data_IF_468535604719
#
_entry.id   IF_468535604719
#
_cell.length_a   1.000
_cell.length_b   1.000
_cell.length_c   1.000
_cell.angle_alpha   90.00
_cell.angle_beta   90.00
_cell.angle_gamma   90.00
#
_symmetry.space_group_name_H-M   'P 1'
#
loop_
_entity.id
_entity.type
_entity.pdbx_description
1 polymer ?
#
# COMPACT_ATOMS: atom_id res chain seq x y z
N UNK A 1 -24.07 28.62 -2.82
CA UNK A 1 -24.00 27.71 -2.05
C UNK A 1 -22.79 26.29 -2.76
N UNK A 2 -22.66 25.43 -1.75
CA UNK A 2 -21.71 23.94 -2.21
C UNK A 2 -22.63 23.29 -2.41
N UNK A 3 -22.68 22.75 -4.15
CA UNK A 3 -23.44 21.63 -4.51
C UNK A 3 -22.48 20.29 -3.65
N UNK A 4 -23.64 19.36 -3.63
CA UNK A 4 -23.26 18.10 -3.19
C UNK A 4 -21.64 17.78 -3.84
N UNK A 5 -20.68 17.22 -3.20
CA UNK A 5 -19.75 16.64 -3.69
C UNK A 5 -19.83 15.22 -3.78
N UNK A 6 -19.37 14.67 -5.23
CA UNK A 6 -19.28 13.43 -5.20
C UNK A 6 -18.38 12.74 -4.83
N UNK A 7 -17.92 11.99 -4.14
CA UNK A 7 -16.81 11.66 -3.28
C UNK A 7 -17.12 9.97 -3.26
N UNK A 8 -15.63 9.20 -3.15
CA UNK A 8 -15.13 8.13 -2.60
C UNK A 8 -14.05 8.39 -1.86
N UNK A 9 -14.18 6.72 -0.95
CA UNK A 9 -13.36 6.58 0.17
C UNK A 9 -12.34 5.53 -0.36
N UNK A 10 -11.67 5.62 -0.48
CA UNK A 10 -10.53 4.49 -0.84
C UNK A 10 -9.84 4.27 0.07
N UNK A 11 -9.92 2.88 0.61
CA UNK A 11 -9.03 2.29 1.46
C UNK A 11 -8.43 0.63 1.21
N UNK A 12 -7.23 1.38 1.18
CA UNK A 12 -5.69 0.70 0.40
C UNK A 12 -5.09 0.41 1.72
N UNK A 13 -5.31 -1.64 1.41
CA UNK A 13 -4.27 -2.15 2.16
C UNK A 13 -3.50 -2.56 1.18
N UNK A 14 -1.61 -2.12 1.80
CA UNK A 14 -0.59 -2.38 0.55
C UNK A 14 0.50 -2.92 1.42
N UNK A 15 1.98 -3.22 1.33
CA UNK A 15 3.16 -3.45 1.83
C UNK A 15 3.33 -2.57 2.10
N UNK A 16 4.63 -2.80 3.69
CA UNK A 16 4.63 -1.68 4.41
C UNK A 16 5.97 -0.74 3.82
N UNK A 17 6.83 -1.92 2.65
CA UNK A 17 7.46 -1.25 1.65
C UNK A 17 7.35 -0.49 0.89
N UNK A 18 6.03 -0.39 0.27
CA UNK A 18 5.46 0.36 -0.54
C UNK A 18 4.85 1.76 0.14
N UNK A 19 4.28 1.55 1.11
CA UNK A 19 3.75 2.08 1.96
C UNK A 19 3.99 3.89 1.88
N UNK A 20 5.48 3.81 2.26
CA UNK A 20 5.78 5.60 2.24
C UNK A 20 5.96 6.66 0.87
N UNK A 21 6.37 5.03 -0.33
CA UNK A 21 6.35 5.66 -1.55
C UNK A 21 4.98 6.12 -2.18
N UNK A 22 3.86 5.43 -1.50
CA UNK A 22 2.62 5.32 -1.95
C UNK A 22 1.92 6.69 -1.57
N UNK A 23 1.85 7.31 0.02
CA UNK A 23 2.07 8.53 0.45
C UNK A 23 2.64 9.59 -0.33
N UNK A 24 3.63 9.30 -0.40
CA UNK A 24 4.18 10.55 -0.78
C UNK A 24 3.89 10.61 -2.27
N UNK A 25 3.57 10.17 -3.38
CA UNK A 25 2.77 9.97 -4.83
C UNK A 25 1.69 10.73 -4.79
N UNK A 26 1.14 10.31 -3.44
CA UNK A 26 -0.87 10.77 -3.56
C UNK A 26 -0.65 12.39 -3.11
N UNK A 27 0.82 12.42 -2.29
CA UNK A 27 0.42 13.75 -1.52
C UNK A 27 1.11 14.67 -2.82
N UNK A 28 1.87 14.59 -3.07
CA UNK A 28 2.17 15.10 -4.16
C UNK A 28 1.44 15.38 -5.49
N UNK A 29 0.65 14.68 -5.44
CA UNK A 29 -0.55 15.13 -6.73
C UNK A 29 -1.82 15.99 -5.67
N UNK A 30 -1.75 16.11 -4.71
CA UNK A 30 -2.60 16.86 -3.71
C UNK A 30 -3.36 16.02 -2.86
N UNK A 31 -3.52 14.52 -3.06
CA UNK A 31 -4.44 13.71 -2.25
C UNK A 31 -4.35 13.88 -1.14
N UNK A 32 -4.80 13.80 0.06
CA UNK A 32 -4.39 13.63 1.64
C UNK A 32 -5.28 12.36 1.64
N UNK A 33 -4.09 12.11 2.68
CA UNK A 33 -3.84 10.49 3.03
C UNK A 33 -3.67 10.51 4.80
N UNK A 34 -4.69 9.28 4.60
CA UNK A 34 -4.47 8.81 6.50
C UNK A 34 -3.98 7.63 6.55
N UNK A 35 -2.91 7.47 6.96
CA UNK A 35 -2.21 6.36 7.60
C UNK A 35 -3.46 5.73 8.51
N UNK A 36 -3.39 4.42 8.71
CA UNK A 36 -3.94 3.82 10.04
C UNK A 36 -3.14 3.41 10.66
N UNK A 37 -3.11 3.73 12.54
CA UNK A 37 -1.91 2.77 13.02
C UNK A 37 -2.69 1.69 13.70
N UNK A 38 -1.88 0.68 13.57
CA UNK A 38 -2.56 -0.69 14.20
C UNK A 38 -1.83 -0.56 15.21
N UNK A 39 -2.33 -1.40 16.04
CA UNK A 39 -2.01 -1.63 17.20
C UNK A 39 -2.50 -2.96 17.87
N UNK A 40 -1.80 -3.71 18.38
CA UNK A 40 -2.65 -5.38 18.79
C UNK A 40 -3.24 -6.09 17.81
N UNK A 41 -2.58 -6.32 16.83
CA UNK A 41 -2.07 -7.21 16.06
C UNK A 41 -3.11 -7.84 15.03
N UNK A 42 -4.10 -6.43 14.85
CA UNK A 42 -5.20 -7.25 14.15
C UNK A 42 -5.34 -7.38 12.44
N UNK A 43 -3.74 -6.86 12.28
CA UNK A 43 -3.45 -6.83 10.61
C UNK A 43 -1.75 -7.40 10.56
N UNK A 44 -1.49 -7.76 9.78
CA UNK A 44 -0.83 -9.42 9.47
C UNK A 44 0.39 -8.27 10.04
N UNK A 45 1.55 -8.53 10.06
CA UNK A 45 2.88 -7.61 9.94
C UNK A 45 3.03 -7.52 8.35
N UNK A 46 3.69 -6.33 8.03
CA UNK A 46 3.97 -6.29 6.63
C UNK A 46 3.42 -5.53 5.90
N UNK A 47 1.72 -5.24 6.32
CA UNK A 47 0.60 -4.69 5.52
C UNK A 47 0.24 -3.00 6.56
N UNK A 48 0.50 -2.24 5.63
CA UNK A 48 -0.22 -0.74 6.36
C UNK A 48 -1.28 -0.28 5.54
N UNK A 49 -2.36 0.15 6.53
CA UNK A 49 -3.81 0.56 5.75
C UNK A 49 -3.99 2.43 5.75
N UNK A 50 -4.26 2.51 4.14
CA UNK A 50 -4.31 3.86 4.10
C UNK A 50 -5.80 4.36 3.99
N UNK A 51 -5.94 5.50 4.54
CA UNK A 51 -7.38 6.23 4.04
C UNK A 51 -7.39 7.07 2.59
N UNK A 52 -8.13 7.41 1.92
CA UNK A 52 -7.56 8.11 0.74
C UNK A 52 -9.61 8.94 0.28
N UNK A 53 -9.59 9.85 1.15
CA UNK A 53 -11.08 10.78 0.36
C UNK A 53 -10.76 11.28 -1.01
N UNK A 54 -11.71 11.12 -1.98
CA UNK A 54 -11.34 11.84 -3.19
C UNK A 54 -12.60 11.90 -3.97
N UNK A 55 -12.41 13.07 -4.27
CA UNK A 55 -13.45 13.36 -5.40
C UNK A 55 -13.53 12.77 -6.56
N UNK A 56 -14.84 12.34 -7.13
CA UNK A 56 -14.86 11.43 -8.44
C UNK A 56 -13.91 11.95 -9.54
N UNK A 57 -13.94 13.35 -9.61
CA UNK A 57 -13.62 13.39 -10.95
C UNK A 57 -11.79 13.27 -10.78
N UNK A 58 -11.66 12.98 -9.32
CA UNK A 58 -10.05 12.95 -9.12
C UNK A 58 -10.07 11.37 -9.37
N UNK A 59 -10.64 10.38 -8.85
CA UNK A 59 -10.82 8.81 -8.46
C UNK A 59 -9.63 8.41 -9.17
N UNK A 60 -10.10 8.17 -10.64
CA UNK A 60 -8.84 7.61 -11.85
C UNK A 60 -7.66 8.00 -11.34
N UNK A 61 -7.21 9.27 -11.11
CA UNK A 61 -5.67 9.50 -11.21
C UNK A 61 -5.57 9.16 -9.76
N UNK A 62 -6.53 8.83 -8.75
CA UNK A 62 -6.22 8.14 -7.52
C UNK A 62 -6.01 6.93 -7.36
N UNK A 63 -6.39 6.37 -8.23
CA UNK A 63 -6.00 4.77 -8.35
C UNK A 63 -5.34 4.32 -9.85
N UNK A 64 -4.69 5.31 -10.46
CA UNK A 64 -3.87 5.32 -11.31
C UNK A 64 -1.89 5.32 -10.33
N UNK A 65 -2.15 6.13 -9.41
CA UNK A 65 -1.05 6.32 -8.87
C UNK A 65 -0.90 4.84 -7.47
N UNK A 66 -2.08 4.83 -7.22
CA UNK A 66 -2.09 3.33 -6.58
C UNK A 66 -1.44 1.99 -6.92
N UNK A 67 -2.21 1.86 -8.25
CA UNK A 67 -1.54 0.74 -9.31
C UNK A 67 -0.09 0.84 -9.80
N UNK A 68 0.41 2.07 -10.09
CA UNK A 68 1.47 2.21 -10.52
C UNK A 68 2.46 2.06 -9.47
N UNK A 69 2.54 2.37 -7.81
CA UNK A 69 3.20 2.04 -7.09
C UNK A 69 2.99 1.28 -6.49
N UNK A 70 2.09 0.33 -6.25
CA UNK A 70 1.84 -0.77 -5.57
C UNK A 70 1.59 -2.24 -6.31
N UNK A 71 1.73 -1.88 -7.59
CA UNK A 71 1.21 -3.28 -8.73
C UNK A 71 2.01 -4.43 -7.80
N UNK A 72 1.45 -5.65 -8.20
CA UNK A 72 2.40 -7.20 -7.98
C UNK A 72 3.27 -7.23 -8.93
N UNK A 73 4.65 -7.12 -8.49
CA UNK A 73 6.09 -7.50 -9.49
C UNK A 73 6.94 -8.51 -8.89
N UNK A 74 7.10 -9.40 -9.61
CA UNK A 74 8.59 -10.53 -9.34
C UNK A 74 9.72 -9.61 -8.95
N UNK A 75 10.31 -10.19 -8.15
CA UNK A 75 11.59 -9.53 -7.86
C UNK A 75 12.50 -10.95 -7.10
N UNK A 76 13.54 -10.77 -8.04
CA UNK A 76 14.73 -11.76 -7.04
C UNK A 76 15.02 -11.24 -5.85
N UNK A 77 15.33 -11.87 -4.67
CA UNK A 77 15.90 -11.60 -3.69
C UNK A 77 16.58 -13.11 -3.18
N UNK A 78 17.74 -12.35 -2.54
CA UNK A 78 18.97 -13.42 -2.09
C UNK A 78 19.11 -13.98 -1.05
N UNK A 79 18.05 -15.23 -0.43
CA UNK A 79 18.14 -15.21 0.97
C UNK A 79 19.00 -16.31 1.02
N UNK A 80 19.89 -15.83 2.02
CA UNK A 80 21.29 -17.02 2.94
C UNK A 80 20.89 -17.69 3.87
N UNK A 81 21.11 -18.97 2.82
CA UNK A 81 20.68 -20.22 3.80
C UNK A 81 21.76 -20.99 3.93
N UNK A 82 21.59 -20.71 5.64
CA UNK A 82 22.46 -21.74 6.14
C UNK A 82 22.14 -23.17 5.93
N UNK A 83 23.51 -23.39 5.67
CA UNK A 83 23.76 -24.99 5.33
C UNK A 83 23.29 -25.65 6.30
N UNK A 84 22.48 -26.48 7.08
CA UNK A 84 21.94 -26.84 8.51
C UNK A 84 23.44 -28.33 8.47
N UNK A 85 24.15 -27.83 9.46
CA UNK A 85 25.19 -29.52 9.42
C UNK A 85 26.08 -29.03 8.75
N UNK A 86 26.25 -28.20 7.75
CA UNK A 86 27.72 -27.72 6.71
C UNK A 86 28.61 -27.50 8.29
N UNK A 87 30.05 -28.19 8.55
CA UNK A 87 30.64 -27.66 9.67
C UNK A 87 31.47 -26.60 9.63
N UNK A 88 31.12 -25.61 8.38
CA UNK A 88 31.78 -24.35 8.15
C UNK A 88 30.82 -23.14 7.99
N UNK A 89 29.27 -23.77 8.15
CA UNK A 89 28.71 -22.47 8.37
C UNK A 89 28.31 -21.87 7.20
N UNK A 90 28.85 -22.44 6.02
CA UNK A 90 28.65 -21.76 5.04
C UNK A 90 27.27 -20.88 4.56
N UNK A 91 27.48 -19.38 3.98
CA UNK A 91 26.31 -19.30 3.14
C UNK A 91 26.31 -19.49 2.15
N UNK A 92 25.07 -20.28 1.30
CA UNK A 92 25.44 -20.15 -0.26
C UNK A 92 23.91 -18.97 -0.24
N UNK A 93 24.62 -18.08 -0.93
CA UNK A 93 23.51 -16.79 -1.50
C UNK A 93 22.32 -17.61 -2.31
N UNK A 94 21.58 -17.70 -2.13
CA UNK A 94 20.16 -18.45 -2.79
C UNK A 94 19.24 -17.39 -3.53
N UNK A 95 19.24 -17.43 -5.03
CA UNK A 95 18.21 -16.30 -5.65
C UNK A 95 16.94 -16.90 -6.18
N UNK A 96 15.90 -16.15 -5.16
CA UNK A 96 15.00 -16.48 -4.92
C UNK A 96 13.74 -16.10 -5.42
N UNK A 97 12.79 -16.11 -6.83
CA UNK A 97 11.81 -14.95 -6.79
C UNK A 97 11.11 -15.43 -6.21
N UNK A 98 10.45 -13.82 -5.71
CA UNK A 98 9.55 -13.74 -5.07
C UNK A 98 8.38 -12.65 -5.71
N UNK A 99 7.33 -12.97 -5.28
CA UNK A 99 6.30 -11.92 -5.66
C UNK A 99 6.47 -10.75 -4.54
N UNK A 100 6.16 -9.62 -4.87
CA UNK A 100 6.58 -8.59 -3.87
C UNK A 100 5.23 -7.30 -4.17
N UNK A 101 4.91 -6.63 -3.48
CA UNK A 101 3.57 -5.49 -3.69
C UNK A 101 2.53 -5.95 -4.11
N UNK A 102 1.31 -5.27 -4.22
CA UNK A 102 0.33 -5.46 -4.32
C UNK A 102 -0.47 -4.82 -3.67
N UNK A 103 -1.47 -4.48 -3.51
CA UNK A 103 -2.70 -3.49 -3.16
C UNK A 103 -4.31 -4.33 -3.15
N UNK A 104 -4.62 -4.35 -1.67
CA UNK A 104 -6.18 -4.43 -1.76
C UNK A 104 -6.87 -3.15 -1.49
N UNK A 105 -7.67 -3.04 -2.52
CA UNK A 105 -8.24 -1.55 -2.09
C UNK A 105 -9.98 -2.24 -2.25
N UNK A 106 -10.69 -1.14 -1.29
CA UNK A 106 -11.80 -1.34 -1.35
C UNK A 106 -12.50 0.50 -1.31
N UNK A 107 -13.46 0.67 -2.08
CA UNK A 107 -14.00 1.53 -2.63
C UNK A 107 -15.28 1.71 -2.13
N UNK A 108 -15.56 2.93 -1.67
CA UNK A 108 -16.78 3.67 -0.94
C UNK A 108 -17.41 4.51 -1.41
N UNK A 109 -18.57 4.81 -1.87
CA UNK A 109 -19.09 6.09 -2.00
C UNK A 109 -19.76 6.28 -0.60
N UNK A 110 -18.87 7.70 -0.52
CA UNK A 110 -19.38 8.84 0.72
C UNK A 110 -20.44 9.09 0.34
N UNK A 111 -21.40 8.94 1.39
CA UNK A 111 -22.92 9.63 1.54
C UNK A 111 -22.40 10.78 2.02
N UNK A 112 -21.47 11.25 3.17
CA UNK A 112 -21.46 12.62 3.33
C UNK A 112 -20.00 12.59 4.33
N UNK A 113 -19.74 14.10 3.81
CA UNK A 113 -18.43 14.69 4.03
C UNK A 113 -18.32 15.61 4.71
N UNK A 114 -17.91 15.67 6.32
CA UNK A 114 -18.43 17.32 7.28
C UNK A 114 -16.96 17.55 7.77
N UNK A 115 -16.65 18.38 7.39
CA UNK A 115 -15.44 19.27 8.35
C UNK A 115 -16.01 20.00 9.09
N UNK A 116 -15.46 19.66 10.59
CA UNK A 116 -15.94 21.00 11.28
C UNK A 116 -14.67 21.99 11.64
#
# INVERSE_FOLDING_TARGET
MKGVRAMKLIIAIVQDEDASRLISSLMNDGFGVTKLATTGGFLRAGNTTLLVGVDDERFDACMAIVEKVCKSRKQIATSPITMAGGPTGMYTPYPIEVTVGGATVFVLTVEQFVKY
#
